data_IF_546372648812
#
_entry.id   IF_546372648812
#
_cell.length_a   1.000
_cell.length_b   1.000
_cell.length_c   1.000
_cell.angle_alpha   90.00
_cell.angle_beta   90.00
_cell.angle_gamma   90.00
#
_symmetry.space_group_name_H-M   'P 1'
#
loop_
_entity.id
_entity.type
_entity.pdbx_description
1 polymer ?
#
# COMPACT_ATOMS: atom_id res chain seq x y z
N UNK A 1 -26.34 38.78 -30.52
CA UNK A 1 -26.82 38.86 -29.33
C UNK A 1 -25.84 37.31 -29.84
N UNK A 2 -24.89 37.01 -29.48
CA UNK A 2 -24.11 36.13 -30.11
C UNK A 2 -23.31 35.64 -29.58
N UNK A 3 -23.17 35.40 -27.83
CA UNK A 3 -22.16 35.25 -26.83
C UNK A 3 -21.97 34.30 -25.95
N UNK A 4 -23.32 33.82 -25.62
CA UNK A 4 -23.42 32.56 -24.61
C UNK A 4 -23.22 31.40 -24.62
N UNK A 5 -23.21 31.00 -26.47
CA UNK A 5 -23.07 29.38 -26.33
C UNK A 5 -22.02 29.28 -26.64
N UNK A 6 -21.14 29.59 -26.78
CA UNK A 6 -19.87 29.26 -26.88
C UNK A 6 -18.19 28.86 -25.35
N UNK A 7 -19.26 29.71 -24.40
CA UNK A 7 -18.62 28.98 -23.33
C UNK A 7 -18.74 27.37 -22.72
N UNK A 8 -19.92 27.47 -22.96
CA UNK A 8 -20.65 25.81 -22.38
C UNK A 8 -19.90 25.20 -23.18
N UNK A 9 -19.71 25.17 -24.28
CA UNK A 9 -18.92 24.39 -25.54
C UNK A 9 -17.67 23.66 -24.86
N UNK A 10 -16.42 24.62 -24.21
CA UNK A 10 -15.65 24.36 -23.73
C UNK A 10 -15.28 24.08 -22.22
N UNK A 11 -16.56 24.03 -21.12
CA UNK A 11 -16.30 23.73 -19.82
C UNK A 11 -16.57 22.20 -19.83
N UNK A 12 -17.41 21.50 -20.70
CA UNK A 12 -17.86 19.98 -21.31
C UNK A 12 -16.54 19.21 -21.49
N UNK A 13 -15.19 20.06 -21.91
CA UNK A 13 -14.27 19.29 -22.26
C UNK A 13 -13.25 19.13 -21.12
N UNK A 14 -13.47 19.83 -20.18
CA UNK A 14 -12.23 19.71 -19.68
C UNK A 14 -12.84 18.74 -17.90
N UNK A 15 -13.71 17.97 -18.32
CA UNK A 15 -13.98 16.78 -16.89
C UNK A 15 -13.91 15.54 -18.06
N UNK A 16 -12.43 15.39 -18.35
CA UNK A 16 -12.28 13.77 -18.72
C UNK A 16 -11.56 13.24 -17.77
N UNK A 17 -12.54 12.60 -17.06
CA UNK A 17 -12.29 11.68 -15.19
C UNK A 17 -11.32 10.59 -16.35
N UNK A 18 -9.79 10.94 -15.99
CA UNK A 18 -8.96 9.81 -16.22
C UNK A 18 -8.96 9.06 -15.37
N UNK A 19 -9.64 8.17 -15.56
CA UNK A 19 -10.02 6.25 -14.98
C UNK A 19 -8.54 5.93 -15.17
N UNK A 20 -7.92 5.78 -13.99
CA UNK A 20 -6.73 5.54 -13.51
C UNK A 20 -6.51 4.02 -13.92
N UNK A 21 -6.23 3.75 -15.14
CA UNK A 21 -6.22 1.77 -15.17
C UNK A 21 -4.24 1.83 -14.20
N UNK A 22 -4.99 0.63 -14.30
CA UNK A 22 -4.25 -0.44 -13.16
C UNK A 22 -2.53 0.19 -13.83
N UNK A 23 -2.45 0.10 -14.95
CA UNK A 23 -1.14 0.02 -15.46
C UNK A 23 0.00 1.23 -15.63
N UNK A 24 -1.64 2.65 -15.66
CA UNK A 24 -0.73 3.83 -15.33
C UNK A 24 -0.37 3.82 -13.98
N UNK A 25 -1.46 3.48 -12.72
CA UNK A 25 -0.55 2.96 -11.62
C UNK A 25 0.76 2.62 -11.12
N UNK A 26 0.34 1.71 -12.05
CA UNK A 26 1.85 0.87 -11.63
C UNK A 26 3.06 1.39 -12.57
N UNK A 27 2.78 2.22 -13.77
CA UNK A 27 3.76 3.25 -14.08
C UNK A 27 4.29 4.18 -13.20
N UNK A 28 2.95 4.74 -12.52
CA UNK A 28 3.39 5.72 -11.77
C UNK A 28 4.21 5.35 -10.79
N UNK A 29 3.57 4.17 -9.89
CA UNK A 29 4.50 3.31 -9.06
C UNK A 29 5.78 3.62 -9.20
N UNK A 30 6.47 2.96 -10.39
CA UNK A 30 7.42 2.60 -11.24
C UNK A 30 8.25 3.59 -11.50
N UNK A 31 7.61 4.92 -11.93
CA UNK A 31 8.14 6.11 -11.79
C UNK A 31 8.64 7.11 -10.89
N UNK A 32 7.45 6.51 -9.70
CA UNK A 32 8.11 6.90 -8.21
C UNK A 32 9.15 6.78 -7.36
N UNK A 33 9.23 5.26 -8.05
CA UNK A 33 10.36 4.76 -7.25
C UNK A 33 11.79 5.10 -8.48
N UNK A 34 11.50 5.19 -9.03
CA UNK A 34 12.77 5.86 -9.90
C UNK A 34 13.34 6.96 -9.52
N UNK A 35 12.15 8.12 -9.13
CA UNK A 35 12.28 9.14 -8.62
C UNK A 35 12.89 9.12 -7.40
N UNK A 36 12.70 8.12 -6.05
CA UNK A 36 13.11 7.85 -5.09
C UNK A 36 14.61 7.42 -4.68
N UNK A 37 14.85 6.83 -6.14
CA UNK A 37 16.50 6.72 -6.20
C UNK A 37 17.09 8.25 -6.83
N UNK A 38 16.72 8.78 -7.44
CA UNK A 38 17.41 10.30 -7.65
C UNK A 38 17.23 11.08 -7.11
N UNK A 39 16.59 11.26 -5.86
CA UNK A 39 16.24 12.22 -4.96
C UNK A 39 16.82 11.78 -3.53
N UNK A 40 17.62 10.65 -3.47
CA UNK A 40 18.41 9.82 -2.56
C UNK A 40 19.47 11.44 -2.04
N UNK A 41 19.49 11.80 -0.94
CA UNK A 41 20.22 12.67 -0.54
C UNK A 41 22.13 12.78 -0.90
N UNK A 42 22.54 13.44 -1.51
CA UNK A 42 23.83 13.62 -1.87
C UNK A 42 25.06 13.75 -0.89
N UNK A 43 24.68 12.16 -0.10
CA UNK A 43 25.71 12.56 0.88
C UNK A 43 25.93 10.64 1.05
N UNK A 44 26.80 9.83 0.46
CA UNK A 44 27.67 8.90 0.84
C UNK A 44 26.99 7.61 0.22
N UNK A 45 26.90 7.30 -0.65
CA UNK A 45 27.57 6.23 -1.44
C UNK A 45 27.54 5.96 -2.86
N UNK A 46 28.59 6.00 -3.73
CA UNK A 46 28.96 5.78 -4.96
C UNK A 46 28.26 4.01 -5.31
N UNK A 47 27.26 4.51 -5.49
CA UNK A 47 27.13 2.84 -6.18
C UNK A 47 26.82 2.80 -7.62
N UNK A 48 27.54 2.48 -8.50
CA UNK A 48 27.42 2.49 -9.95
C UNK A 48 26.06 1.67 -9.99
N UNK A 49 25.08 1.59 -11.41
CA UNK A 49 23.85 0.82 -11.68
C UNK A 49 24.86 -0.72 -12.51
N UNK A 50 25.76 -1.19 -11.80
CA UNK A 50 25.88 -2.87 -12.43
C UNK A 50 24.58 -3.76 -11.14
N UNK A 51 23.55 -3.76 -12.61
CA UNK A 51 22.39 -4.88 -12.16
C UNK A 51 23.00 -6.24 -13.18
N UNK A 52 23.77 -6.70 -12.19
CA UNK A 52 23.91 -8.23 -12.28
C UNK A 52 22.56 -8.69 -11.04
N UNK A 53 21.56 -9.47 -11.38
CA UNK A 53 20.87 -10.05 -10.56
C UNK A 53 21.14 -10.86 -10.05
N UNK A 54 22.25 -10.62 -9.43
CA UNK A 54 22.38 -11.97 -7.87
C UNK A 54 21.03 -12.09 -7.22
N UNK A 55 21.17 -13.28 -6.47
CA UNK A 55 20.29 -13.66 -5.21
C UNK A 55 19.19 -12.78 -4.41
N UNK A 56 18.70 -12.47 -5.04
CA UNK A 56 18.04 -11.22 -3.37
C UNK A 56 17.67 -12.10 -2.16
N UNK A 57 19.29 -10.77 -1.70
CA UNK A 57 19.67 -11.06 -0.42
C UNK A 57 18.29 -11.16 0.91
N UNK A 58 18.03 -12.30 1.69
CA UNK A 58 17.01 -12.32 2.48
C UNK A 58 16.72 -10.99 2.91
N UNK A 59 15.45 -10.27 3.30
CA UNK A 59 15.67 -9.19 4.24
C UNK A 59 15.54 -9.84 5.73
N UNK A 60 16.15 -9.37 6.46
CA UNK A 60 16.18 -9.21 7.81
C UNK A 60 14.96 -9.79 8.68
N UNK A 61 14.77 -9.96 10.05
CA UNK A 61 13.66 -10.15 10.40
C UNK A 61 12.84 -9.04 11.29
N UNK A 62 14.22 -7.56 11.34
CA UNK A 62 13.65 -6.53 12.31
C UNK A 62 13.84 -5.78 11.19
N UNK A 63 13.61 -5.54 9.61
CA UNK A 63 13.45 -4.66 8.46
C UNK A 63 11.94 -5.57 8.08
N UNK A 64 11.83 -6.40 8.53
CA UNK A 64 10.21 -7.36 7.93
C UNK A 64 9.33 -6.68 9.13
N UNK A 65 9.57 -6.71 10.96
CA UNK A 65 8.66 -6.16 11.54
C UNK A 65 8.45 -4.56 11.79
N UNK A 66 9.30 -3.75 11.26
CA UNK A 66 9.01 -2.73 11.10
C UNK A 66 8.08 -2.24 9.88
N UNK A 67 8.65 -3.16 9.26
CA UNK A 67 7.90 -2.64 8.06
C UNK A 67 6.56 -3.07 7.73
N UNK A 68 5.90 -4.36 8.34
CA UNK A 68 4.92 -5.00 8.60
C UNK A 68 3.86 -3.87 9.69
N UNK A 69 4.68 -3.42 10.86
CA UNK A 69 3.89 -2.74 11.93
C UNK A 69 3.32 -0.90 10.93
N UNK A 70 4.39 -0.77 9.98
CA UNK A 70 3.38 0.89 9.21
C UNK A 70 2.56 -0.25 8.24
N UNK A 71 2.62 -1.37 8.29
CA UNK A 71 1.65 -1.94 6.79
C UNK A 71 -0.19 -1.79 7.90
N UNK A 72 0.23 -2.48 9.22
CA UNK A 72 -1.41 -2.57 9.95
C UNK A 72 -1.15 -1.09 10.59
N UNK A 73 -0.19 -0.56 10.98
CA UNK A 73 -0.91 1.10 11.11
C UNK A 73 -1.51 1.99 9.89
N UNK A 74 -1.51 1.62 8.79
CA UNK A 74 -2.47 2.15 7.50
C UNK A 74 -3.33 0.92 7.36
N UNK A 75 -3.49 0.05 7.63
CA UNK A 75 -4.75 -1.17 7.31
C UNK A 75 -4.55 -1.96 8.42
N UNK A 76 -5.23 -1.82 9.59
CA UNK A 76 -5.05 -2.32 10.64
C UNK A 76 -5.44 -3.74 11.04
N UNK A 77 -5.04 -5.23 11.26
CA UNK A 77 -5.97 -6.01 11.29
C UNK A 77 -5.83 -6.53 12.95
N UNK A 78 -5.87 -8.00 13.30
CA UNK A 78 -5.96 -8.63 14.37
C UNK A 78 -4.12 -9.15 14.38
N UNK A 79 -3.84 -9.61 15.36
CA UNK A 79 -2.37 -10.21 15.80
C UNK A 79 -2.18 -11.56 15.18
N UNK A 80 -0.94 -12.17 15.11
CA UNK A 80 -0.94 -13.20 14.52
C UNK A 80 -0.60 -13.95 16.10
N UNK A 81 -0.43 -13.82 17.06
CA UNK A 81 -0.43 -14.51 18.28
C UNK A 81 -0.51 -13.23 19.30
N UNK A 82 -0.59 -13.60 20.71
CA UNK A 82 -0.86 -12.58 21.85
C UNK A 82 0.13 -11.29 22.08
N UNK A 83 1.84 -12.09 21.69
CA UNK A 83 3.02 -11.36 21.75
C UNK A 83 3.53 -10.81 20.99
N UNK A 84 2.75 -10.49 19.74
CA UNK A 84 3.03 -10.18 18.38
C UNK A 84 3.15 -8.14 18.46
N UNK A 85 4.17 -7.93 18.56
CA UNK A 85 4.49 -6.56 18.67
C UNK A 85 4.06 -5.72 17.53
N UNK A 86 4.62 -6.41 16.33
CA UNK A 86 4.39 -5.61 14.63
C UNK A 86 3.21 -5.41 14.64
N UNK A 87 2.39 -6.08 14.89
CA UNK A 87 0.84 -6.29 14.82
C UNK A 87 0.32 -5.64 15.93
N UNK A 88 -0.32 -4.62 16.19
CA UNK A 88 -0.80 -3.73 17.32
C UNK A 88 -2.77 -4.77 17.50
N UNK A 89 -2.93 -5.67 16.63
CA UNK A 89 -4.12 -5.44 16.39
C UNK A 89 -5.57 -5.13 17.04
N UNK A 90 -5.18 -3.40 16.24
CA UNK A 90 -6.02 -2.14 16.61
C UNK A 90 -7.53 -2.59 16.23
N UNK A 91 -8.11 -3.54 14.82
CA UNK A 91 -9.34 -3.75 14.21
C UNK A 91 -9.63 -5.44 14.50
N UNK A 92 -10.87 -5.27 14.20
CA UNK A 92 -11.04 -6.90 14.15
C UNK A 92 -10.92 -7.35 12.74
N UNK A 93 -10.62 -8.65 12.43
CA UNK A 93 -10.27 -8.83 11.01
C UNK A 93 -8.90 -8.82 10.42
N UNK A 94 -8.84 -9.48 9.25
CA UNK A 94 -7.79 -9.50 8.89
C UNK A 94 -7.21 -7.46 8.33
N UNK A 95 -5.99 -7.49 7.98
CA UNK A 95 -5.02 -6.26 8.09
C UNK A 95 -4.24 -6.19 6.65
N UNK A 96 -3.37 -5.57 6.32
CA UNK A 96 -2.59 -5.38 5.19
C UNK A 96 -1.80 -6.32 5.50
N UNK A 97 -0.80 -6.88 6.51
CA UNK A 97 -0.21 -7.84 7.06
C UNK A 97 -0.40 -9.28 6.65
N UNK A 98 -1.62 -9.66 7.22
CA UNK A 98 -2.24 -11.14 6.55
C UNK A 98 -2.33 -10.53 4.99
N UNK A 99 -2.85 -9.52 4.38
CA UNK A 99 -3.36 -9.52 2.80
C UNK A 99 -1.96 -9.97 2.41
N UNK A 100 -0.63 -9.38 3.00
CA UNK A 100 0.87 -10.25 1.98
C UNK A 100 1.31 -8.50 1.65
N UNK A 101 0.96 -7.73 2.65
CA UNK A 101 2.06 -6.41 2.39
C UNK A 101 3.60 -6.58 2.33
N UNK A 102 4.26 -7.23 2.93
CA UNK A 102 5.13 -7.75 2.72
C UNK A 102 6.00 -8.20 1.34
N UNK A 103 4.99 -9.75 1.44
CA UNK A 103 5.03 -9.93 0.03
C UNK A 103 5.24 -9.06 -1.30
N UNK A 104 4.21 -8.05 -1.25
CA UNK A 104 4.30 -7.45 -2.55
C UNK A 104 5.03 -6.60 -2.49
N UNK A 105 5.53 -6.23 -1.45
CA UNK A 105 6.92 -4.51 -1.15
C UNK A 105 8.05 -5.53 -1.61
N UNK A 106 8.39 -7.07 -1.83
CA UNK A 106 9.22 -7.74 -2.15
C UNK A 106 9.08 -7.85 -3.63
N UNK A 107 7.82 -7.75 -4.13
CA UNK A 107 7.74 -8.16 -5.73
C UNK A 107 8.23 -7.38 -6.76
N UNK A 108 9.29 -8.49 -7.56
CA UNK A 108 10.86 -7.82 -8.00
C UNK A 108 10.10 -6.95 -9.02
N UNK A 109 8.99 -6.69 -9.44
CA UNK A 109 8.12 -5.64 -10.26
C UNK A 109 8.06 -4.36 -9.93
N UNK A 110 8.11 -4.11 -8.43
CA UNK A 110 7.89 -3.08 -7.75
C UNK A 110 9.81 -2.11 -7.71
N UNK A 111 10.87 -3.68 -7.98
CA UNK A 111 11.68 -3.27 -7.46
C UNK A 111 12.48 -2.66 -6.12
N UNK A 112 11.50 -2.81 -5.52
CA UNK A 112 11.89 -2.00 -4.29
C UNK A 112 12.90 -3.07 -2.96
N UNK A 113 13.14 -4.09 -2.64
CA UNK A 113 13.23 -5.28 -2.28
C UNK A 113 14.93 -4.25 -1.69
N UNK A 114 15.90 -3.88 -2.14
CA UNK A 114 16.92 -3.30 -2.08
C UNK A 114 17.13 -2.17 -1.05
N UNK A 115 16.02 -1.42 -1.28
CA UNK A 115 15.42 -0.28 -0.08
C UNK A 115 14.89 -0.51 0.82
N UNK A 116 14.39 -1.23 1.34
CA UNK A 116 13.67 -1.96 2.34
C UNK A 116 14.11 -2.00 3.67
N UNK A 117 15.16 -1.93 3.50
CA UNK A 117 16.39 -2.07 5.03
C UNK A 117 15.93 -0.54 5.76
N UNK A 118 16.97 0.23 4.31
CA UNK A 118 16.52 1.86 4.70
C UNK A 118 15.38 2.65 4.86
N UNK A 119 14.00 1.91 4.24
CA UNK A 119 13.13 2.24 4.92
C UNK A 119 12.66 2.09 6.34
N UNK A 120 12.66 0.95 6.69
CA UNK A 120 13.01 0.81 8.07
C UNK A 120 14.05 1.38 9.05
N UNK A 121 14.85 1.34 8.41
CA UNK A 121 15.45 2.40 9.19
C UNK A 121 15.18 3.65 9.23
N UNK A 122 14.45 4.15 8.25
CA UNK A 122 14.06 6.06 8.40
C UNK A 122 12.71 5.75 9.29
N UNK A 123 11.98 4.91 9.13
CA UNK A 123 10.47 4.59 10.24
C UNK A 123 11.26 4.88 11.53
N UNK A 124 12.01 3.85 11.75
CA UNK A 124 12.93 3.98 13.15
C UNK A 124 13.25 5.35 13.61
N UNK A 125 14.17 5.86 12.75
CA UNK A 125 14.43 7.43 13.14
C UNK A 125 12.90 8.42 13.35
N UNK A 126 12.34 8.23 12.51
CA UNK A 126 11.25 9.48 12.96
C UNK A 126 10.41 8.90 13.66
N UNK A 127 10.18 7.93 14.28
CA UNK A 127 9.57 7.19 15.43
C UNK A 127 10.14 7.36 16.75
N UNK A 128 11.53 7.55 16.75
CA UNK A 128 12.58 7.78 17.85
C UNK A 128 12.11 9.69 17.80
N UNK A 129 12.17 10.22 17.03
CA UNK A 129 12.02 11.47 16.66
C UNK A 129 10.36 11.89 17.69
N UNK A 130 9.73 11.48 16.72
CA UNK A 130 8.33 11.53 17.51
C UNK A 130 7.96 11.22 19.06
N UNK A 131 9.22 10.06 19.59
CA UNK A 131 8.55 9.53 20.72
C UNK A 131 9.53 10.54 22.28
N UNK A 132 10.49 11.38 21.60
CA UNK A 132 11.31 12.16 22.22
C UNK A 132 10.40 13.47 22.14
N UNK A 133 10.31 13.99 21.19
CA UNK A 133 8.75 14.99 21.05
C UNK A 133 7.90 15.03 21.65
N UNK A 134 7.12 14.01 21.75
CA UNK A 134 6.13 13.78 22.76
C UNK A 134 6.06 13.56 24.07
N UNK A 135 7.02 13.06 24.53
CA UNK A 135 7.04 12.65 25.49
C UNK A 135 7.29 11.23 25.94
N UNK A 136 6.82 10.00 25.01
CA UNK A 136 6.46 9.04 24.81
C UNK A 136 7.66 7.83 24.69
N UNK A 137 8.39 7.33 25.71
CA UNK A 137 9.75 6.42 25.09
C UNK A 137 8.80 4.84 24.85
N UNK A 138 9.47 4.53 23.36
CA UNK A 138 8.84 3.80 22.96
C UNK A 138 8.90 2.31 24.21
N UNK A 139 8.10 1.54 23.79
CA UNK A 139 7.59 0.05 24.82
C UNK A 139 8.79 0.14 25.42
N UNK A 140 10.03 -0.57 24.70
CA UNK A 140 11.42 -1.10 24.58
C UNK A 140 12.48 -0.58 25.62
N UNK A 141 11.79 0.80 26.19
CA UNK A 141 12.22 1.35 26.99
C UNK A 141 12.06 2.01 28.31
N UNK A 142 10.65 1.18 28.63
CA UNK A 142 9.72 1.13 29.49
C UNK A 142 9.85 -0.04 30.59
N UNK A 143 10.31 0.49 31.63
CA UNK A 143 10.36 -0.91 33.03
C UNK A 143 9.12 -1.82 32.61
N UNK A 144 9.87 -3.18 32.80
CA UNK A 144 9.05 -4.32 32.92
C UNK A 144 8.07 -3.30 34.37
N UNK A 145 6.87 -3.52 33.53
CA UNK A 145 5.55 -3.57 34.66
C UNK A 145 5.34 -4.79 34.98
N UNK A 146 5.93 -5.41 36.25
CA UNK A 146 5.80 -7.04 36.68
C UNK A 146 5.19 -7.72 36.23
N UNK A 147 5.59 -8.97 35.81
CA UNK A 147 5.61 -10.17 34.90
C UNK A 147 5.87 -10.48 33.44
N UNK A 148 6.25 -9.04 32.70
CA UNK A 148 6.57 -9.74 31.35
C UNK A 148 7.58 -9.94 31.20
N UNK A 149 8.21 -11.17 30.12
CA UNK A 149 9.74 -11.51 29.68
C UNK A 149 10.31 -9.93 29.24
N UNK A 150 11.28 -9.83 29.17
CA UNK A 150 12.06 -8.59 29.03
C UNK A 150 12.08 -8.26 27.64
N UNK A 151 11.59 -7.33 27.33
CA UNK A 151 11.26 -6.54 26.07
C UNK A 151 12.84 -6.64 25.43
N UNK A 152 12.85 -7.91 24.37
CA UNK A 152 14.04 -7.83 23.64
C UNK A 152 13.80 -6.81 22.56
N UNK A 153 14.84 -5.49 22.26
CA UNK A 153 14.79 -4.44 22.04
C UNK A 153 14.19 -4.36 21.07
N UNK A 154 12.89 -3.73 21.23
CA UNK A 154 12.11 -3.66 19.84
C UNK A 154 12.91 -2.76 18.92
N UNK A 155 12.34 -2.53 17.23
CA UNK A 155 12.70 -1.59 16.56
C UNK A 155 11.84 -0.25 16.81
N UNK A 156 12.12 1.21 17.28
CA UNK A 156 11.57 2.31 17.67
C UNK A 156 10.20 2.62 16.77
N UNK A 157 9.81 2.07 15.89
CA UNK A 157 8.46 2.22 15.66
C UNK A 157 7.88 1.22 15.68
N UNK A 158 7.76 -0.18 16.07
CA UNK A 158 7.22 -1.21 16.28
C UNK A 158 7.33 -1.03 17.84
N UNK A 159 8.17 -0.64 18.34
CA UNK A 159 7.76 -0.16 19.77
C UNK A 159 6.99 1.08 20.47
N UNK A 160 6.22 1.45 19.30
CA UNK A 160 5.41 2.49 19.52
C UNK A 160 4.19 2.21 19.53
N UNK A 161 2.91 2.72 20.63
CA UNK A 161 1.42 1.81 20.80
C UNK A 161 0.55 2.38 19.29
N UNK A 162 -0.44 2.12 18.96
CA UNK A 162 -0.99 2.01 17.90
C UNK A 162 -1.24 3.40 17.72
N UNK A 163 -1.85 3.73 18.20
CA UNK A 163 -2.24 5.09 18.54
C UNK A 163 -0.97 6.69 17.85
N UNK A 164 0.20 6.04 18.68
CA UNK A 164 1.12 6.77 17.95
C UNK A 164 1.75 6.60 17.10
N UNK A 165 1.42 5.29 16.53
CA UNK A 165 2.01 5.12 14.83
C UNK A 165 1.03 6.18 13.69
N UNK A 166 -0.14 5.57 14.67
CA UNK A 166 -1.14 6.33 13.59
C UNK A 166 -0.85 8.01 13.13
N UNK A 167 -0.78 8.75 14.27
CA UNK A 167 -0.89 9.82 14.60
C UNK A 167 0.60 10.19 14.12
N UNK A 168 2.21 9.53 14.44
CA UNK A 168 3.07 9.69 13.11
C UNK A 168 2.68 9.23 11.81
N UNK A 169 2.18 8.18 11.39
CA UNK A 169 2.09 7.68 9.96
C UNK A 169 1.13 9.32 9.27
N UNK A 170 0.48 9.94 9.80
CA UNK A 170 -0.60 11.32 9.90
C UNK A 170 0.35 12.23 9.37
N UNK A 171 1.08 12.82 10.67
CA UNK A 171 2.48 13.23 10.16
C UNK A 171 2.97 13.02 9.03
N UNK A 172 3.85 12.23 8.38
CA UNK A 172 4.60 11.73 7.49
C UNK A 172 3.95 11.82 6.49
N UNK A 173 2.91 11.77 6.39
CA UNK A 173 1.78 11.36 5.14
C UNK A 173 1.23 12.85 4.98
N UNK A 174 1.40 14.21 5.45
CA UNK A 174 0.58 15.32 5.65
C UNK A 174 1.59 16.34 4.47
N UNK A 175 0.70 16.68 3.38
CA UNK A 175 0.94 17.25 2.40
C UNK A 175 2.22 18.13 3.06
N UNK A 176 3.14 18.38 1.85
CA UNK A 176 4.39 19.15 1.94
C UNK A 176 5.57 18.74 3.38
N UNK A 177 5.22 17.72 3.76
CA UNK A 177 5.96 16.85 5.03
C UNK A 177 7.67 16.59 4.31
N UNK A 178 8.73 16.27 4.52
CA UNK A 178 9.85 15.71 3.91
C UNK A 178 9.50 14.04 3.17
N UNK A 179 10.69 14.01 2.69
CA UNK A 179 10.23 12.28 1.95
C UNK A 179 8.39 11.84 1.88
N UNK A 180 7.47 12.65 2.02
CA UNK A 180 6.42 12.33 2.03
C UNK A 180 5.44 11.39 0.58
N UNK A 181 6.22 11.25 -0.14
CA UNK A 181 6.24 10.37 -1.70
C UNK A 181 6.60 9.21 -1.37
N UNK A 182 7.27 9.08 -0.46
CA UNK A 182 7.86 7.66 0.12
C UNK A 182 7.24 6.88 0.78
N UNK A 183 6.37 7.70 2.24
CA UNK A 183 5.54 7.42 2.82
C UNK A 183 3.96 7.04 2.28
N UNK A 184 3.57 7.71 1.26
CA UNK A 184 2.67 7.65 0.35
C UNK A 184 2.93 6.44 -0.52
N UNK A 185 4.03 5.90 -0.49
CA UNK A 185 4.26 4.76 -1.78
C UNK A 185 4.04 3.23 -0.91
N UNK A 186 4.70 3.92 0.51
CA UNK A 186 4.51 2.72 1.38
C UNK A 186 3.59 2.45 1.84
N UNK A 187 2.55 3.23 1.91
CA UNK A 187 0.62 3.58 2.40
C UNK A 187 -0.13 2.67 1.37
N UNK A 188 0.69 3.40 -0.07
CA UNK A 188 -0.07 2.92 -1.22
C UNK A 188 0.10 1.38 -1.25
N UNK A 189 0.77 0.78 -1.12
CA UNK A 189 1.67 -0.22 -1.38
C UNK A 189 0.68 -1.36 -0.25
N UNK A 190 0.78 -1.03 0.89
CA UNK A 190 -0.21 -1.27 2.67
C UNK A 190 -1.17 -1.56 1.79
N UNK A 191 -2.04 -0.65 1.11
CA UNK A 191 -3.60 -0.65 0.80
C UNK A 191 -3.71 -1.49 -0.30
N UNK A 192 -3.02 -1.24 -1.54
CA UNK A 192 -2.99 -2.01 -2.61
C UNK A 192 -3.07 -3.60 -1.94
N UNK A 193 -2.42 -3.87 -1.13
CA UNK A 193 -2.01 -5.83 -0.78
C UNK A 193 -3.33 -6.55 -0.03
N UNK A 194 -3.93 -5.26 0.46
CA UNK A 194 -5.54 -5.37 0.93
C UNK A 194 -6.44 -5.31 0.14
N UNK A 195 -6.66 -4.34 -0.84
CA UNK A 195 -7.94 -4.09 -1.34
C UNK A 195 -7.80 -4.59 -2.85
N UNK A 196 -7.01 -5.26 -3.13
CA UNK A 196 -6.87 -5.61 -4.10
C UNK A 196 -5.65 -6.95 -5.22
N UNK A 197 -4.97 -7.27 -3.84
CA UNK A 197 -4.62 -8.33 -4.04
C UNK A 197 -3.31 -8.09 -4.50
N UNK A 198 -2.44 -7.06 -4.63
CA UNK A 198 -1.99 -6.80 -6.14
C UNK A 198 -0.76 -8.07 -6.60
N UNK A 199 0.10 -8.04 -6.05
CA UNK A 199 1.10 -9.37 -6.05
C UNK A 199 0.15 -10.67 -6.64
N UNK A 200 -1.14 -10.77 -6.38
CA UNK A 200 -1.63 -12.32 -7.39
C UNK A 200 -2.01 -12.34 -8.28
N UNK A 201 -2.62 -13.43 -9.48
CA UNK A 201 -3.68 -13.09 -10.07
C UNK A 201 -4.78 -13.23 -9.55
N UNK A 202 -5.89 -12.16 -9.90
CA UNK A 202 -7.17 -12.20 -9.22
C UNK A 202 -8.02 -13.55 -9.26
N UNK A 203 -8.26 -14.11 -10.23
CA UNK A 203 -8.60 -15.67 -10.34
C UNK A 203 -8.08 -15.97 -8.74
N UNK A 204 -6.83 -16.26 -9.11
CA UNK A 204 -6.24 -17.03 -7.80
C UNK A 204 -6.59 -16.80 -6.43
N UNK A 205 -6.45 -15.18 -6.00
CA UNK A 205 -6.83 -14.40 -5.15
C UNK A 205 -8.22 -15.00 -4.28
N UNK A 206 -8.83 -14.73 -5.38
CA UNK A 206 -10.44 -15.00 -4.73
C UNK A 206 -10.57 -16.35 -4.39
N UNK A 207 -10.30 -17.38 -5.31
CA UNK A 207 -10.47 -18.58 -5.46
C UNK A 207 -9.72 -19.21 -3.75
N UNK A 208 -8.66 -18.78 -3.56
CA UNK A 208 -7.71 -19.49 -2.51
C UNK A 208 -8.73 -18.12 -0.76
N UNK A 209 -9.26 -17.60 -1.52
CA UNK A 209 -10.05 -16.73 -0.06
C UNK A 209 -8.66 -15.67 0.14
N UNK A 210 -8.37 -14.99 -0.22
CA UNK A 210 -7.16 -13.58 -0.04
C UNK A 210 -8.05 -13.10 1.37
N UNK A 211 -7.36 -12.77 2.16
CA UNK A 211 -8.13 -12.19 3.26
C UNK A 211 -8.97 -10.99 2.89
N UNK A 212 -8.01 -10.04 2.34
CA UNK A 212 -8.55 -8.62 1.70
C UNK A 212 -9.89 -8.53 1.18
N UNK A 213 -9.45 -9.27 -0.22
CA UNK A 213 -10.74 -9.52 -1.10
C UNK A 213 -11.77 -9.98 -0.34
N UNK A 214 -11.72 -11.25 0.67
CA UNK A 214 -12.96 -12.04 1.22
C UNK A 214 -13.29 -10.80 1.98
N UNK A 215 -12.56 -10.17 2.80
CA UNK A 215 -13.30 -8.90 4.01
C UNK A 215 -13.83 -7.78 2.82
N UNK A 216 -13.34 -7.95 1.70
CA UNK A 216 -14.43 -6.57 1.02
C UNK A 216 -15.61 -7.76 0.29
N UNK A 217 -15.99 -8.29 0.02
CA UNK A 217 -16.72 -9.31 -0.33
C UNK A 217 -16.42 -8.95 -2.03
N UNK A 218 -15.67 -9.38 -2.23
CA UNK A 218 -15.25 -9.59 -3.60
C UNK A 218 -15.76 -10.45 -4.44
N UNK A 219 -16.97 -9.80 -5.78
CA UNK A 219 -17.09 -10.89 -6.24
C UNK A 219 -16.65 -12.44 -6.91
N UNK A 220 -17.16 -13.45 -6.24
CA UNK A 220 -16.61 -14.92 -7.01
C UNK A 220 -16.92 -14.85 -8.62
N UNK A 221 -16.47 -15.40 -9.58
CA UNK A 221 -16.31 -15.86 -10.70
C UNK A 221 -17.66 -16.58 -10.87
N UNK A 222 -17.94 -16.94 -11.80
CA UNK A 222 -19.23 -17.77 -12.36
C UNK A 222 -18.89 -18.91 -12.03
N UNK A 223 -19.65 -20.12 -12.55
CA UNK A 223 -19.16 -21.69 -12.24
C UNK A 223 -18.04 -21.80 -13.98
N UNK A 224 -18.46 -21.18 -14.75
CA UNK A 224 -16.70 -21.23 -15.92
C UNK A 224 -15.93 -20.57 -15.25
N UNK A 225 -15.79 -19.53 -14.29
CA UNK A 225 -14.82 -19.10 -13.92
C UNK A 225 -14.33 -17.70 -14.52
N UNK A 226 -15.75 -17.14 -15.25
CA UNK A 226 -15.72 -15.81 -15.77
C UNK A 226 -16.63 -14.77 -14.65
N UNK A 227 -16.06 -13.70 -14.69
CA UNK A 227 -16.97 -12.33 -14.10
C UNK A 227 -18.00 -11.48 -14.87
N UNK A 228 -19.05 -12.06 -14.58
CA UNK A 228 -20.42 -11.60 -15.55
C UNK A 228 -21.22 -10.61 -14.68
N UNK A 229 -21.45 -9.41 -15.14
CA UNK A 229 -22.20 -8.66 -14.27
C UNK A 229 -23.51 -8.02 -14.97
N UNK A 230 -24.67 -9.12 -14.97
CA UNK A 230 -25.76 -8.74 -16.10
C UNK A 230 -26.55 -7.55 -15.45
N UNK A 231 -26.22 -6.98 -14.78
CA UNK A 231 -27.17 -5.61 -13.95
C UNK A 231 -25.67 -4.36 -14.36
N UNK A 232 -25.81 -3.51 -15.86
CA UNK A 232 -24.71 -3.02 -15.58
C UNK A 232 -24.74 -1.72 -14.83
N UNK A 233 -23.21 -1.69 -14.62
CA UNK A 233 -22.25 -0.90 -13.13
C UNK A 233 -23.12 0.23 -13.30
N UNK A 234 -24.13 1.00 -14.05
CA UNK A 234 -24.38 2.19 -13.76
C UNK A 234 -26.30 2.21 -13.53
N UNK A 235 -26.79 0.90 -13.25
CA UNK A 235 -27.78 0.28 -13.46
C UNK A 235 -28.93 1.16 -14.36
N UNK A 236 -28.31 1.46 -15.58
CA UNK A 236 -28.88 1.95 -16.70
C UNK A 236 -28.59 1.78 -17.59
N UNK A 237 -29.05 1.62 -19.12
CA UNK A 237 -28.31 1.76 -20.32
C UNK A 237 -27.59 3.28 -20.74
N UNK A 238 -26.46 3.06 -21.11
CA UNK A 238 -25.82 4.15 -21.16
C UNK A 238 -25.92 4.73 -22.99
N UNK A 239 -25.75 3.38 -23.90
CA UNK A 239 -25.90 4.13 -25.25
C UNK A 239 -26.47 2.45 -25.73
N UNK A 240 -27.03 3.01 -26.55
CA UNK A 240 -27.95 2.16 -27.82
C UNK A 240 -27.18 1.88 -28.32
N UNK A 241 -27.07 -0.66 -28.41
CA UNK A 241 -25.83 -0.37 -29.74
C UNK A 241 -26.20 -0.26 -30.95
N UNK A 242 -24.68 0.03 -31.39
CA UNK A 242 -24.55 0.61 -32.80
C UNK A 242 -25.11 -0.71 -33.71
N UNK A 243 -25.73 -0.01 -34.58
CA UNK A 243 -26.46 -1.46 -35.97
C UNK A 243 -25.38 -2.22 -36.09
N UNK A 244 -24.61 -1.89 -36.33
CA UNK A 244 -22.88 -3.01 -36.47
C UNK A 244 -22.23 -3.07 -35.70
N UNK A 245 -22.74 -3.82 -34.44
CA UNK A 245 -22.57 -4.46 -33.26
C UNK A 245 -22.90 -5.90 -33.06
N UNK A 246 -21.82 -6.80 -33.37
CA UNK A 246 -22.51 -8.14 -33.17
C UNK A 246 -23.38 -8.23 -31.52
N UNK A 247 -23.81 -9.36 -31.38
CA UNK A 247 -24.61 -10.08 -30.52
C UNK A 247 -23.92 -9.91 -29.23
N UNK A 248 -22.68 -10.49 -29.35
CA UNK A 248 -21.27 -10.38 -28.23
C UNK A 248 -21.18 -9.00 -27.75
N UNK A 249 -21.68 -7.85 -28.29
CA UNK A 249 -21.00 -6.59 -28.29
C UNK A 249 -19.47 -6.27 -29.10
N UNK A 250 -19.02 -6.61 -30.05
CA UNK A 250 -18.15 -6.35 -30.92
C UNK A 250 -18.09 -5.71 -32.03
N UNK A 251 -17.65 -4.36 -32.20
CA UNK A 251 -17.46 -4.04 -33.97
C UNK A 251 -17.68 -5.20 -35.42
N UNK A 252 -18.83 -5.19 -35.59
CA UNK A 252 -18.63 -5.95 -36.80
C UNK A 252 -18.50 -5.49 -37.96
#
# INVERSE_FOLDING_TARGET
MTGALSRRALSRRALSRRALSRRALLRGLAAAVGALYAVAPAGRASASPALSAGPALPVDPVTVATLEAFADTIVPGVKRYPGDHALAGAAPGPGAVQAGAITLLRAPELGLTPLLPGLAGLLDVEATGYATTHGRPPLSLQPPLSLQPPLSLQPPFVGLRYADRAALAADLLRPGTPDQKLWLLLALVSALAFDTAAHLHTPDAVRHGHPGLAHLRFPQPDADGLWRYPRFSYQRTLADPHPSTTPSGSPA
#
